data_IF_807547198559
#
_entry.id   IF_807547198559
#
_cell.length_a   1.000
_cell.length_b   1.000
_cell.length_c   1.000
_cell.angle_alpha   90.00
_cell.angle_beta   90.00
_cell.angle_gamma   90.00
#
_symmetry.space_group_name_H-M   'P 1'
#
loop_
_entity.id
_entity.type
_entity.pdbx_description
1 polymer ?
#
# COMPACT_ATOMS: atom_id res chain seq x y z
N UNK A 1 16.44 23.94 -4.19
CA UNK A 1 15.69 23.44 -2.14
C UNK A 1 15.48 22.17 -2.91
N UNK A 2 16.17 21.01 -2.32
CA UNK A 2 16.40 19.27 -3.02
C UNK A 2 14.95 18.97 -1.75
N UNK A 3 13.85 18.81 -2.80
CA UNK A 3 12.19 18.67 -2.14
C UNK A 3 12.45 16.67 -1.90
N UNK A 4 12.37 16.74 -0.56
CA UNK A 4 12.64 14.92 -0.28
C UNK A 4 10.86 15.02 0.01
N UNK A 5 10.29 13.78 -0.87
CA UNK A 5 9.00 13.07 -0.75
C UNK A 5 9.06 12.67 0.73
N UNK A 6 7.99 12.25 1.35
CA UNK A 6 7.84 11.64 2.35
C UNK A 6 6.84 10.51 1.96
N UNK A 7 7.04 8.86 1.69
CA UNK A 7 6.11 7.92 1.92
C UNK A 7 5.71 7.11 2.68
N UNK A 8 4.73 6.78 2.88
CA UNK A 8 4.36 6.06 3.67
C UNK A 8 3.80 5.15 3.53
N UNK A 9 4.67 3.72 3.82
CA UNK A 9 4.84 2.27 2.95
C UNK A 9 3.81 1.52 4.29
N UNK A 10 3.02 0.12 3.87
CA UNK A 10 2.30 0.00 4.55
C UNK A 10 2.29 -1.30 3.17
N UNK A 11 2.82 -2.84 3.98
CA UNK A 11 2.83 -3.93 3.56
C UNK A 11 1.76 -4.68 3.63
N UNK A 12 1.13 -4.33 4.95
CA UNK A 12 -0.04 -5.18 5.03
C UNK A 12 0.02 -6.47 5.27
N UNK A 13 -0.56 -7.36 4.70
CA UNK A 13 -0.90 -8.74 4.96
C UNK A 13 -0.35 -9.60 3.64
N UNK A 14 -0.11 -10.99 4.17
CA UNK A 14 0.06 -12.39 3.15
C UNK A 14 1.12 -11.73 1.64
N UNK A 15 1.03 -11.70 0.87
CA UNK A 15 1.84 -11.23 -0.17
C UNK A 15 2.15 -10.23 -0.31
N UNK A 16 1.66 -9.10 0.55
CA UNK A 16 2.24 -7.71 1.05
C UNK A 16 3.25 -7.36 1.20
N UNK A 17 3.80 -8.23 1.94
CA UNK A 17 4.94 -8.56 2.69
C UNK A 17 5.89 -9.01 1.46
N UNK A 18 5.87 -9.53 0.74
CA UNK A 18 6.87 -10.28 -0.14
C UNK A 18 6.82 -9.46 -1.43
N UNK A 19 5.88 -8.47 -1.94
CA UNK A 19 6.14 -7.58 -2.74
C UNK A 19 6.80 -6.23 -2.34
N UNK A 20 5.94 -5.74 -1.76
CA UNK A 20 6.26 -4.86 -0.78
C UNK A 20 8.11 -3.98 -1.13
N UNK A 21 9.04 -5.24 -0.28
CA UNK A 21 10.72 -5.07 -0.03
C UNK A 21 10.96 -5.29 -2.04
N UNK A 22 10.78 -5.74 -2.80
CA UNK A 22 10.90 -5.91 -4.61
C UNK A 22 10.19 -4.46 -5.26
N UNK A 23 9.33 -3.94 -4.31
CA UNK A 23 9.45 -2.27 -5.02
C UNK A 23 9.61 -1.57 -4.31
N UNK A 24 10.15 -1.72 -3.27
CA UNK A 24 10.97 -0.41 -2.83
C UNK A 24 12.42 -0.76 -3.31
N UNK A 25 13.10 -1.87 -3.44
CA UNK A 25 14.17 -2.39 -4.57
C UNK A 25 14.33 -1.07 -5.99
N UNK A 26 13.35 -1.46 -6.54
CA UNK A 26 13.35 -1.19 -7.87
C UNK A 26 13.27 1.02 -7.82
N UNK A 27 12.33 0.97 -6.58
CA UNK A 27 12.22 2.64 -6.01
C UNK A 27 13.48 3.02 -5.64
N UNK A 28 14.42 2.26 -4.73
CA UNK A 28 15.73 3.07 -4.49
C UNK A 28 16.49 3.02 -5.76
N UNK A 29 16.24 1.81 -6.76
CA UNK A 29 17.59 1.78 -8.00
C UNK A 29 17.25 3.35 -9.03
N UNK A 30 15.40 3.60 -8.99
CA UNK A 30 15.15 4.92 -9.69
C UNK A 30 15.53 6.30 -8.99
N UNK A 31 15.56 6.26 -7.61
CA UNK A 31 15.60 7.72 -6.54
C UNK A 31 17.41 7.97 -6.58
N UNK A 32 17.91 6.53 -6.11
CA UNK A 32 19.34 7.07 -6.72
C UNK A 32 19.73 7.55 -8.08
N UNK A 33 19.37 7.09 -9.69
CA UNK A 33 19.46 7.65 -10.55
C UNK A 33 18.86 8.94 -10.59
N UNK A 34 18.11 9.18 -11.03
CA UNK A 34 17.26 10.31 -10.94
C UNK A 34 17.31 11.80 -9.46
N UNK A 35 18.16 11.51 -8.50
CA UNK A 35 18.67 12.26 -8.26
C UNK A 35 17.15 12.93 -6.79
N UNK A 36 16.01 11.74 -6.73
CA UNK A 36 14.99 12.24 -6.10
C UNK A 36 14.99 11.62 -4.50
N UNK A 37 14.73 12.52 -3.81
CA UNK A 37 14.85 12.33 -2.28
C UNK A 37 13.75 11.66 -2.33
N UNK A 38 13.66 10.47 -1.53
CA UNK A 38 12.15 9.90 -0.75
C UNK A 38 12.96 9.65 0.55
N UNK A 39 11.66 9.92 1.31
CA UNK A 39 11.89 9.42 3.01
C UNK A 39 10.68 8.26 2.89
N UNK A 40 11.06 7.00 3.39
CA UNK A 40 9.90 5.82 3.72
C UNK A 40 9.66 6.05 5.40
N UNK A 41 8.43 5.99 5.55
CA UNK A 41 7.76 5.55 6.64
C UNK A 41 7.37 4.42 6.91
N UNK A 42 7.78 3.50 7.58
CA UNK A 42 7.15 2.25 7.48
C UNK A 42 5.99 2.03 8.62
N UNK A 43 5.12 1.99 7.95
CA UNK A 43 3.54 1.67 8.81
C UNK A 43 3.64 0.20 9.32
N UNK A 44 2.83 -0.10 10.27
CA UNK A 44 2.75 -1.59 10.79
C UNK A 44 1.49 -1.89 10.33
N UNK A 45 1.01 -1.04 11.06
CA UNK A 45 -0.97 -1.39 11.26
C UNK A 45 -1.27 -1.38 9.62
N UNK A 46 -3.05 -1.45 9.63
CA UNK A 46 -3.47 -2.10 8.61
C UNK A 46 -3.24 -3.40 8.12
N UNK A 47 -3.01 -4.16 8.81
CA UNK A 47 -2.96 -5.74 8.60
C UNK A 47 -3.81 -6.39 9.54
N UNK A 48 -3.75 -7.55 9.25
CA UNK A 48 -4.65 -8.42 10.42
C UNK A 48 -3.64 -8.79 11.79
N UNK A 49 -2.78 -9.00 11.70
CA UNK A 49 -1.22 -8.72 12.37
C UNK A 49 -1.79 -8.22 13.80
N UNK A 50 -1.67 -6.75 13.35
CA UNK A 50 -2.57 -5.52 14.04
C UNK A 50 -3.44 -5.94 14.68
N UNK A 51 -4.06 -6.08 14.00
CA UNK A 51 -5.99 -6.28 14.42
C UNK A 51 -6.10 -7.02 15.21
N UNK A 52 -5.27 -8.83 15.26
CA UNK A 52 -5.10 -9.54 16.38
C UNK A 52 -4.59 -8.99 17.64
N UNK A 53 -3.58 -8.09 17.63
CA UNK A 53 -2.68 -7.68 19.01
C UNK A 53 -3.62 -6.81 19.76
N UNK A 54 -4.65 -5.22 18.78
CA UNK A 54 -4.92 -4.40 19.00
C UNK A 54 -6.48 -4.47 19.23
N UNK A 55 -7.30 -5.26 18.52
CA UNK A 55 -8.62 -5.38 18.13
C UNK A 55 -8.93 -4.24 17.64
N UNK A 56 -8.78 -3.80 16.55
CA UNK A 56 -8.49 -2.80 15.37
C UNK A 56 -7.38 -3.12 14.69
N UNK A 57 -7.61 -2.51 12.92
CA UNK A 57 -6.97 -2.63 12.24
C UNK A 57 -5.66 -1.42 12.23
N UNK A 58 -6.58 -0.37 12.01
CA UNK A 58 -5.80 0.97 12.51
C UNK A 58 -5.46 1.05 13.68
N UNK A 59 -4.54 2.36 14.38
CA UNK A 59 -5.23 3.01 15.49
C UNK A 59 -5.68 4.23 15.18
N UNK A 60 -6.14 4.80 16.89
CA UNK A 60 -7.24 5.94 16.77
C UNK A 60 -6.75 7.13 15.53
N UNK A 61 -5.08 7.56 15.97
CA UNK A 61 -4.49 8.52 15.26
C UNK A 61 -3.80 8.46 14.05
N UNK A 62 -4.39 6.72 13.11
CA UNK A 62 -3.31 6.80 12.09
C UNK A 62 -3.77 8.15 11.06
N UNK A 63 -4.86 8.77 10.79
CA UNK A 63 -5.24 9.57 9.91
C UNK A 63 -3.65 11.16 10.48
N UNK A 64 -3.66 11.26 11.59
CA UNK A 64 -2.56 12.11 12.21
C UNK A 64 -1.02 11.51 11.99
N UNK A 65 -0.95 10.55 12.04
CA UNK A 65 0.40 9.82 11.40
C UNK A 65 0.44 10.18 9.96
N UNK A 66 -0.34 9.87 8.88
CA UNK A 66 -0.33 10.42 7.68
C UNK A 66 -0.66 11.71 7.25
N UNK A 67 -0.99 12.84 8.08
CA UNK A 67 -0.84 13.57 7.83
C UNK A 67 -0.29 14.41 6.72
N UNK A 68 0.98 14.51 7.20
CA UNK A 68 2.51 14.98 6.69
C UNK A 68 3.02 14.31 5.45
N UNK A 69 2.22 13.21 4.90
CA UNK A 69 2.43 12.36 4.09
C UNK A 69 2.45 12.47 2.29
N UNK A 70 3.33 12.64 1.64
CA UNK A 70 3.03 12.63 0.11
C UNK A 70 2.51 11.81 -0.54
N UNK A 71 2.50 10.75 -0.28
CA UNK A 71 1.82 9.41 -1.05
C UNK A 71 1.73 8.53 -0.04
N UNK A 72 1.04 7.30 0.06
CA UNK A 72 0.96 6.05 0.66
C UNK A 72 1.10 5.12 -0.89
N UNK A 73 2.53 4.09 -0.19
CA UNK A 73 2.77 2.73 -0.97
C UNK A 73 2.10 2.22 -0.16
N UNK A 74 1.09 0.80 -0.50
CA UNK A 74 0.28 0.13 -0.21
C UNK A 74 0.27 -1.13 -0.56
N UNK A 75 0.37 -2.24 0.02
CA UNK A 75 0.46 -3.07 -0.62
C UNK A 75 -0.68 -4.24 -0.36
N UNK A 76 -0.90 -5.27 0.29
CA UNK A 76 -2.33 -5.91 0.63
C UNK A 76 -2.86 -5.71 1.89
N UNK A 77 -3.82 -6.31 1.91
CA UNK A 77 -4.58 -6.60 3.57
C UNK A 77 -5.97 -7.38 3.07
N UNK A 78 -6.03 -8.36 4.29
CA UNK A 78 -6.71 -9.27 4.31
C UNK A 78 -5.96 -10.65 4.37
N UNK A 79 -6.78 -11.17 5.34
CA UNK A 79 -6.55 -12.88 6.31
C UNK A 79 -7.69 -13.60 6.64
N UNK A 80 -8.65 -13.89 5.84
CA UNK A 80 -9.89 -14.58 5.64
C UNK A 80 -10.07 -15.38 7.00
N UNK A 81 -8.89 -16.17 7.32
CA UNK A 81 -8.82 -17.32 7.79
C UNK A 81 -8.55 -17.03 9.24
N UNK A 82 -7.74 -15.54 9.65
CA UNK A 82 -7.90 -14.69 11.01
C UNK A 82 -8.79 -14.02 10.92
N UNK A 83 -8.80 -12.64 10.43
CA UNK A 83 -10.04 -11.70 10.33
C UNK A 83 -10.75 -11.09 9.04
N UNK A 84 -12.33 -11.82 9.31
CA UNK A 84 -13.04 -11.14 8.34
C UNK A 84 -12.94 -10.24 7.19
N UNK A 85 -12.99 -10.56 6.40
CA UNK A 85 -12.65 -9.35 4.56
C UNK A 85 -13.64 -8.01 5.28
N UNK A 86 -14.34 -8.25 5.49
CA UNK A 86 -15.12 -6.90 5.61
C UNK A 86 -14.88 -6.16 6.75
N UNK A 87 -14.35 -6.83 7.53
CA UNK A 87 -13.61 -6.56 8.92
C UNK A 87 -12.09 -5.69 8.36
N UNK A 88 -11.40 -6.32 7.84
CA UNK A 88 -9.92 -6.21 7.67
C UNK A 88 -10.01 -4.67 6.29
N UNK A 89 -10.87 -5.38 5.63
CA UNK A 89 -10.99 -4.30 4.31
C UNK A 89 -11.67 -3.01 4.54
N UNK A 90 -12.54 -2.63 5.62
CA UNK A 90 -13.76 -1.77 6.05
C UNK A 90 -13.20 -0.91 7.18
N UNK A 91 -12.03 -1.58 8.05
CA UNK A 91 -11.41 -0.89 8.93
C UNK A 91 -9.81 -0.80 8.63
N UNK A 92 -9.59 -0.48 7.29
CA UNK A 92 -8.17 -0.06 6.91
C UNK A 92 -8.61 0.98 5.42
N UNK A 93 -7.95 -0.21 4.64
CA UNK A 93 -7.97 0.16 2.98
C UNK A 93 -9.24 1.58 2.61
N UNK A 94 -10.54 1.63 2.83
CA UNK A 94 -11.82 2.15 2.72
C UNK A 94 -12.00 3.17 3.31
N UNK A 95 -11.25 3.49 5.06
CA UNK A 95 -11.32 4.18 5.57
C UNK A 95 -10.13 5.36 5.00
N UNK A 96 -9.33 5.17 4.72
CA UNK A 96 -8.04 5.86 4.15
C UNK A 96 -8.62 6.23 2.61
N UNK A 97 -8.80 5.70 2.09
CA UNK A 97 -10.09 6.41 0.60
C UNK A 97 -10.77 6.75 0.22
N UNK A 98 -11.85 7.11 1.57
CA UNK A 98 -12.64 7.66 2.02
C UNK A 98 -12.72 9.28 2.94
N UNK A 99 -12.02 9.32 3.88
CA UNK A 99 -11.15 9.87 4.71
C UNK A 99 -10.43 10.92 4.21
N UNK A 100 -9.25 10.25 3.30
CA UNK A 100 -8.81 11.29 2.00
C UNK A 100 -9.06 11.81 0.92
N UNK A 101 -10.36 11.48 0.58
CA UNK A 101 -11.15 11.80 -0.38
C UNK A 101 -10.56 11.01 -2.06
N UNK A 102 -10.11 10.12 -1.83
CA UNK A 102 -9.40 9.45 -2.68
C UNK A 102 -10.65 8.96 -4.06
N UNK A 103 -11.38 9.89 -4.67
CA UNK A 103 -12.56 9.64 -5.57
C UNK A 103 -12.19 8.72 -6.63
N UNK A 104 -10.54 8.97 -7.51
CA UNK A 104 -10.41 8.43 -8.26
C UNK A 104 -9.82 7.19 -8.10
N UNK A 105 -10.06 6.10 -8.40
CA UNK A 105 -9.38 4.82 -8.74
C UNK A 105 -9.20 4.52 -10.17
N UNK A 106 -7.74 4.85 -10.68
CA UNK A 106 -7.32 4.52 -11.77
C UNK A 106 -6.97 3.26 -11.68
N UNK A 107 -7.08 2.59 -12.88
CA UNK A 107 -6.67 1.14 -13.10
C UNK A 107 -5.94 0.50 -14.68
N UNK A 108 -4.82 1.32 -15.26
CA UNK A 108 -4.53 0.33 -16.28
C UNK A 108 -4.14 -0.65 -16.55
N UNK A 109 -4.97 -1.42 -17.75
CA UNK A 109 -5.36 -2.37 -18.09
C UNK A 109 -4.19 -2.64 -19.55
N UNK A 110 -3.35 -2.97 -19.60
CA UNK A 110 -1.87 -3.10 -20.95
C UNK A 110 -1.58 -4.64 -20.88
N UNK A 111 -1.46 -5.63 -21.85
CA UNK A 111 -0.57 -6.34 -22.06
C UNK A 111 0.45 -6.13 -22.70
N UNK A 112 1.39 -6.89 -21.99
CA UNK A 112 2.87 -6.53 -22.53
C UNK A 112 3.48 -7.65 -23.82
N UNK A 113 4.65 -7.24 -24.41
CA UNK A 113 5.08 -7.98 -25.56
C UNK A 113 5.94 -9.03 -24.92
N UNK A 114 5.43 -10.22 -25.32
CA UNK A 114 6.06 -11.51 -24.64
C UNK A 114 4.91 -12.27 -23.47
N UNK A 115 4.20 -11.70 -22.98
CA UNK A 115 2.56 -12.12 -22.31
C UNK A 115 2.01 -12.57 -23.56
N UNK A 116 1.54 -13.62 -22.98
CA UNK A 116 0.30 -14.49 -24.12
C UNK A 116 -0.89 -13.76 -22.97
N UNK A 117 -2.06 -13.37 -24.11
CA UNK A 117 -2.88 -12.77 -23.68
C UNK A 117 -3.90 -14.51 -23.34
N UNK A 118 -5.13 -14.07 -22.56
CA UNK A 118 -5.76 -15.10 -21.89
C UNK A 118 -6.94 -15.30 -23.40
N UNK A 119 -7.10 -14.16 -23.91
CA UNK A 119 -8.09 -13.93 -25.10
C UNK A 119 -6.99 -14.54 -25.93
N UNK A 120 -5.64 -15.01 -26.22
CA UNK A 120 -5.33 -15.45 -27.45
C UNK A 120 -5.25 -16.98 -28.21
N UNK A 121 -6.30 -17.69 -27.17
CA UNK A 121 -7.20 -18.53 -27.97
C UNK A 121 -8.38 -18.51 -28.21
N UNK A 122 -8.86 -19.25 -29.43
CA UNK A 122 -10.25 -18.94 -29.83
C UNK A 122 -10.91 -19.81 -28.76
#
# INVERSE_FOLDING_TARGET
MNLKYKVAVIAGDGIGKEVMPAGLRVLKAATERFGIAIDYIVIEWASCDYYTEHGQMMPNDWKEQLADIDAILFGAVGWPDTVPDHISLWGSLLQMRREFDQYINMRPARTFKGVKSALSTP
#
